data_IF_783446148446
#
_entry.id   IF_783446148446
#
_cell.length_a   1.000
_cell.length_b   1.000
_cell.length_c   1.000
_cell.angle_alpha   90.00
_cell.angle_beta   90.00
_cell.angle_gamma   90.00
#
_symmetry.space_group_name_H-M   'P 1'
#
loop_
_entity.id
_entity.type
_entity.pdbx_description
1 polymer ?
#
# COMPACT_ATOMS: atom_id res chain seq x y z
N UNK A 1 3.76 -9.94 18.31
CA UNK A 1 2.30 -8.75 17.22
C UNK A 1 1.53 -10.39 17.33
N UNK A 2 0.77 -10.57 18.55
CA UNK A 2 -0.48 -11.73 18.55
C UNK A 2 -1.98 -10.71 17.76
N UNK A 3 -2.17 -11.09 16.64
CA UNK A 3 -3.18 -10.97 15.99
C UNK A 3 -3.14 -9.65 15.08
N UNK A 4 -2.06 -8.89 14.89
CA UNK A 4 -1.71 -7.76 14.03
C UNK A 4 -1.79 -8.86 12.67
N UNK A 5 -2.91 -8.91 11.93
CA UNK A 5 -3.17 -9.61 10.52
C UNK A 5 -1.86 -8.82 9.65
N UNK A 6 -1.26 -9.51 8.79
CA UNK A 6 -0.15 -8.67 7.86
C UNK A 6 -0.98 -8.27 6.62
N UNK A 7 -0.50 -6.82 6.38
CA UNK A 7 -1.37 -6.29 4.98
C UNK A 7 -0.60 -7.07 3.85
N UNK A 8 -1.11 -7.86 2.85
CA UNK A 8 -0.48 -7.96 1.47
C UNK A 8 -0.81 -7.76 0.36
N UNK A 9 0.20 -6.78 -0.46
CA UNK A 9 -0.34 -6.27 -1.45
C UNK A 9 -1.12 -7.39 -2.47
N UNK A 10 -1.96 -7.47 -3.16
CA UNK A 10 -2.36 -8.03 -4.23
C UNK A 10 -1.72 -7.96 -5.55
N UNK A 11 -1.18 -9.58 -5.69
CA UNK A 11 -0.74 -9.58 -6.85
C UNK A 11 -1.40 -9.60 -8.10
N UNK A 12 -0.60 -8.79 -9.29
CA UNK A 12 -1.09 -8.45 -10.48
C UNK A 12 -1.51 -9.59 -11.46
N UNK A 13 -2.59 -9.50 -11.89
CA UNK A 13 -2.38 -11.10 -13.16
C UNK A 13 -1.77 -11.72 -14.13
N UNK A 14 -0.84 -10.89 -14.39
CA UNK A 14 0.79 -11.06 -14.65
C UNK A 14 1.52 -9.96 -14.85
N UNK A 15 2.81 -10.21 -14.89
CA UNK A 15 3.88 -9.09 -15.07
C UNK A 15 4.02 -8.75 -16.04
N UNK A 16 3.32 -9.54 -17.05
CA UNK A 16 3.16 -8.64 -18.64
C UNK A 16 2.17 -7.70 -18.73
N UNK A 17 0.74 -8.11 -18.29
CA UNK A 17 -0.37 -7.36 -17.91
C UNK A 17 -0.08 -5.92 -16.66
N UNK A 18 0.67 -6.20 -15.93
CA UNK A 18 0.87 -4.97 -15.04
C UNK A 18 1.87 -3.83 -16.12
N UNK A 19 2.89 -3.95 -16.21
CA UNK A 19 3.61 -3.10 -16.93
C UNK A 19 2.81 -2.94 -18.74
N UNK A 20 2.34 -3.63 -19.21
CA UNK A 20 1.00 -2.59 -20.42
C UNK A 20 0.17 -2.34 -19.58
N UNK A 21 -0.64 -2.04 -18.35
CA UNK A 21 -1.48 -1.35 -17.96
C UNK A 21 -0.69 -0.02 -17.56
N UNK A 22 0.58 -0.51 -16.77
CA UNK A 22 1.05 0.88 -16.18
C UNK A 22 1.31 2.06 -17.37
N UNK A 23 1.79 1.34 -18.01
CA UNK A 23 2.58 2.07 -19.12
C UNK A 23 1.13 2.40 -20.29
N UNK A 24 0.36 2.23 -20.33
CA UNK A 24 -0.90 2.72 -21.20
C UNK A 24 -1.40 3.53 -20.24
N UNK A 25 -1.84 3.64 -18.96
CA UNK A 25 -2.20 4.68 -18.00
C UNK A 25 -1.10 5.95 -18.04
N UNK A 26 0.40 5.41 -17.44
CA UNK A 26 1.15 6.71 -17.49
C UNK A 26 2.79 6.03 -18.35
N UNK A 27 2.65 6.96 -19.65
CA UNK A 27 4.09 6.46 -20.34
C UNK A 27 4.87 7.32 -20.04
N UNK A 28 4.71 7.97 -18.45
CA UNK A 28 6.30 8.01 -17.59
C UNK A 28 6.84 6.80 -16.92
N UNK A 29 5.41 6.18 -16.82
CA UNK A 29 6.01 4.63 -16.08
C UNK A 29 7.29 4.00 -16.94
N UNK A 30 7.27 4.53 -18.38
CA UNK A 30 8.93 4.12 -19.20
C UNK A 30 9.73 5.25 -19.00
N UNK A 31 10.63 4.58 -17.65
CA UNK A 31 11.59 4.65 -17.12
C UNK A 31 12.65 5.85 -17.76
N UNK A 32 12.10 6.83 -17.49
CA UNK A 32 13.15 8.21 -18.16
C UNK A 32 14.63 8.02 -17.47
N UNK A 33 15.76 7.98 -18.32
CA UNK A 33 16.86 8.06 -17.97
C UNK A 33 17.16 9.36 -16.82
N UNK A 34 17.38 9.68 -15.40
CA UNK A 34 17.78 10.36 -15.40
C UNK A 34 16.68 11.15 -13.88
N UNK A 35 17.10 11.40 -12.88
CA UNK A 35 16.68 12.02 -11.87
C UNK A 35 16.02 10.84 -10.54
N UNK A 36 16.37 10.30 -9.94
CA UNK A 36 15.79 9.74 -8.32
C UNK A 36 15.33 11.09 -7.69
N UNK A 37 14.14 10.67 -6.78
CA UNK A 37 13.65 11.64 -5.86
C UNK A 37 12.97 10.87 -4.56
N UNK A 38 13.23 10.32 -3.57
CA UNK A 38 12.42 10.13 -2.45
C UNK A 38 10.84 9.59 -2.27
N UNK A 39 11.22 8.18 -1.97
CA UNK A 39 9.85 7.51 -0.98
C UNK A 39 9.67 6.12 -1.65
N UNK A 40 9.44 4.84 -0.98
CA UNK A 40 9.38 3.90 -1.71
C UNK A 40 7.50 3.49 -3.01
N UNK A 41 7.82 4.67 -3.33
CA UNK A 41 6.69 4.35 -4.48
C UNK A 41 7.13 3.50 -6.13
N UNK A 42 7.07 2.67 -6.48
CA UNK A 42 7.06 1.80 -7.39
C UNK A 42 7.09 3.06 -8.86
N UNK A 43 8.10 3.90 -9.48
CA UNK A 43 7.99 4.56 -10.72
C UNK A 43 7.19 3.85 -11.58
N UNK A 44 6.86 2.29 -12.13
CA UNK A 44 6.16 1.57 -13.51
C UNK A 44 5.26 1.19 -13.08
N UNK A 45 4.25 1.98 -11.62
CA UNK A 45 3.26 1.67 -11.62
C UNK A 45 2.47 2.77 -11.06
N UNK A 46 2.75 3.66 -10.86
CA UNK A 46 1.94 5.34 -10.45
C UNK A 46 0.79 5.40 -11.69
N UNK A 47 -0.46 5.86 -11.34
CA UNK A 47 -1.33 6.68 -11.77
C UNK A 47 -0.83 8.36 -12.61
N UNK A 48 -1.46 8.36 -13.64
CA UNK A 48 -1.25 9.51 -14.62
C UNK A 48 -1.49 10.77 -13.84
N UNK A 49 -0.25 11.42 -13.22
CA UNK A 49 -0.58 13.03 -12.42
C UNK A 49 -1.91 13.71 -13.45
N UNK A 50 -2.58 14.21 -12.67
CA UNK A 50 -4.21 14.83 -12.51
C UNK A 50 -5.21 13.91 -13.21
N UNK A 51 -4.97 12.90 -13.11
CA UNK A 51 -5.62 11.52 -13.40
C UNK A 51 -7.09 11.68 -11.85
N UNK A 52 -8.37 11.72 -12.65
CA UNK A 52 -9.80 11.28 -11.71
C UNK A 52 -9.68 9.95 -11.60
N UNK A 53 -9.27 9.31 -10.02
CA UNK A 53 -9.16 7.96 -9.76
C UNK A 53 -10.94 7.73 -9.38
N UNK A 54 -11.65 6.86 -9.96
CA UNK A 54 -12.78 6.70 -9.54
C UNK A 54 -12.64 5.23 -8.38
N UNK A 55 -13.58 5.52 -6.94
CA UNK A 55 -13.66 4.49 -6.02
C UNK A 55 -15.10 4.18 -5.63
N UNK A 56 -15.27 2.70 -5.57
CA UNK A 56 -16.46 2.33 -5.55
C UNK A 56 -16.46 1.48 -3.89
N UNK A 57 -17.70 1.18 -3.28
CA UNK A 57 -18.16 0.45 -2.25
C UNK A 57 -18.85 -0.79 -3.03
N UNK A 58 -17.47 -2.21 -2.57
CA UNK A 58 -18.65 -3.09 -3.22
C UNK A 58 -19.72 -4.36 -2.37
N UNK A 59 -19.67 -3.62 -1.04
CA UNK A 59 -20.51 -3.68 -0.15
C UNK A 59 -21.32 -2.57 0.47
N UNK A 60 -22.56 -2.86 0.30
CA UNK A 60 -23.86 -2.39 0.87
C UNK A 60 -23.78 -1.29 2.30
N UNK A 61 -22.83 0.18 2.37
CA UNK A 61 -22.45 0.46 3.45
C UNK A 61 -23.36 1.90 3.98
N UNK A 62 -23.45 1.90 5.00
CA UNK A 62 -24.44 3.21 5.26
C UNK A 62 -23.71 4.73 4.70
N UNK A 63 -24.44 5.75 4.38
CA UNK A 63 -23.73 6.69 4.21
C UNK A 63 -22.77 7.28 5.41
N UNK A 64 -23.21 7.15 6.47
CA UNK A 64 -22.07 7.57 7.65
C UNK A 64 -21.22 6.68 7.66
N UNK A 65 -21.05 5.61 7.33
CA UNK A 65 -19.58 4.60 7.26
C UNK A 65 -18.82 4.90 5.79
N UNK A 66 -19.74 5.72 4.67
CA UNK A 66 -19.00 5.76 3.57
C UNK A 66 -18.65 7.49 3.75
N UNK A 67 -18.86 8.29 4.42
CA UNK A 67 -18.25 8.99 4.60
C UNK A 67 -17.05 9.19 5.81
N UNK A 68 -16.54 8.39 6.46
CA UNK A 68 -15.89 8.14 7.17
C UNK A 68 -14.97 7.70 6.30
N UNK A 69 -14.76 6.54 5.87
CA UNK A 69 -13.95 6.05 4.81
C UNK A 69 -13.44 7.46 3.50
N UNK A 70 -14.57 8.05 3.03
CA UNK A 70 -14.32 9.12 2.22
C UNK A 70 -12.96 10.30 2.92
N UNK A 71 -13.35 10.57 4.01
CA UNK A 71 -12.61 11.63 5.09
C UNK A 71 -10.92 10.76 5.53
N UNK A 72 -11.48 9.67 5.49
CA UNK A 72 -9.76 9.47 5.69
C UNK A 72 -8.85 9.16 4.35
N UNK A 73 -9.72 8.74 3.40
CA UNK A 73 -9.22 8.71 1.63
C UNK A 73 -8.77 9.95 0.93
N UNK A 74 -9.15 10.76 1.57
CA UNK A 74 -9.13 12.59 1.44
C UNK A 74 -8.03 12.85 1.99
N UNK A 75 -7.53 12.48 3.35
CA UNK A 75 -6.02 13.05 3.65
C UNK A 75 -4.69 12.85 2.60
N UNK A 76 -4.83 11.29 2.15
CA UNK A 76 -4.27 11.45 0.44
C UNK A 76 -4.42 12.38 -0.69
N UNK A 77 -5.15 13.09 -0.82
CA UNK A 77 -5.52 13.92 -1.55
C UNK A 77 -5.47 15.33 -1.30
N UNK A 78 -4.77 15.89 0.54
CA UNK A 78 -4.58 17.33 0.04
C UNK A 78 -3.01 16.60 0.03
N UNK A 79 -2.03 16.24 -0.48
CA UNK A 79 -0.96 15.76 -0.33
C UNK A 79 -0.62 14.97 -1.89
N UNK A 80 -1.55 14.88 -2.94
CA UNK A 80 -1.53 14.53 -4.76
C UNK A 80 -2.23 15.13 -5.21
N UNK A 81 -2.24 15.27 -6.69
CA UNK A 81 -2.43 15.55 -7.40
C UNK A 81 -3.27 14.51 -8.44
N UNK A 82 -4.32 14.33 -7.70
CA UNK A 82 -5.30 13.12 -8.61
C UNK A 82 -6.57 13.72 -7.87
N UNK A 83 -7.52 13.47 -8.67
CA UNK A 83 -8.70 14.10 -8.39
C UNK A 83 -9.74 12.37 -7.86
N UNK A 84 -9.98 12.01 -6.37
CA UNK A 84 -10.76 11.38 -6.11
C UNK A 84 -12.25 11.20 -6.04
N UNK A 85 -12.98 10.74 -6.60
CA UNK A 85 -14.48 10.67 -7.05
C UNK A 85 -15.21 9.28 -6.83
N UNK A 86 -15.57 9.23 -6.13
CA UNK A 86 -16.49 8.22 -5.46
C UNK A 86 -17.73 8.06 -6.50
N UNK A 87 -18.11 6.44 -6.90
CA UNK A 87 -18.68 6.74 -7.85
C UNK A 87 -20.00 5.00 -7.42
N UNK A 88 -21.21 5.35 -7.78
CA UNK A 88 -22.09 3.94 -7.39
C UNK A 88 -21.44 2.66 -8.71
N UNK A 89 -20.64 2.85 -9.89
CA UNK A 89 -20.32 2.12 -10.40
C UNK A 89 -18.99 0.65 -10.20
N UNK A 90 -19.85 -0.45 -10.64
CA UNK A 90 -18.33 -1.36 -10.03
C UNK A 90 -17.14 -1.66 -10.91
N UNK A 91 -17.59 -0.73 -12.20
CA UNK A 91 -16.08 -0.73 -12.78
C UNK A 91 -15.03 0.67 -12.67
N UNK A 92 -15.38 0.73 -11.38
CA UNK A 92 -14.23 2.08 -10.94
C UNK A 92 -13.20 1.22 -10.68
N UNK A 93 -12.18 2.47 -10.71
CA UNK A 93 -10.24 1.89 -10.77
C UNK A 93 -10.12 1.39 -9.54
N UNK A 94 -10.54 2.05 -8.68
CA UNK A 94 -10.62 1.46 -7.26
C UNK A 94 -11.94 0.69 -6.32
N UNK A 95 -12.06 -0.62 -6.00
CA UNK A 95 -13.29 -0.92 -5.89
C UNK A 95 -12.90 -1.71 -3.83
N UNK A 96 -12.95 -1.10 -3.28
CA UNK A 96 -13.24 -1.46 -2.14
C UNK A 96 -14.20 -2.28 -1.60
N UNK A 97 -13.75 -4.02 -1.11
CA UNK A 97 -14.39 -4.98 0.07
C UNK A 97 -14.37 -4.54 1.16
N UNK A 98 -15.62 -4.61 2.16
CA UNK A 98 -15.44 -3.88 3.00
C UNK A 98 -16.02 -5.63 4.16
N UNK A 99 -17.09 -6.60 3.20
CA UNK A 99 -17.24 -7.36 4.01
C UNK A 99 -16.31 -8.55 4.43
N UNK A 100 -14.94 -8.56 4.88
CA UNK A 100 -13.69 -9.39 4.79
C UNK A 100 -13.17 -9.14 5.79
N UNK A 101 -12.27 -10.56 5.99
CA UNK A 101 -11.17 -10.52 6.98
C UNK A 101 -9.69 -10.07 6.94
N UNK A 102 -9.44 -9.56 5.62
CA UNK A 102 -8.34 -9.45 5.98
C UNK A 102 -8.35 -7.89 5.05
N UNK A 103 -6.63 -7.26 4.89
CA UNK A 103 -6.49 -5.39 4.49
C UNK A 103 -4.97 -6.10 3.51
N UNK A 104 -5.64 -5.58 2.34
CA UNK A 104 -4.51 -5.74 1.33
C UNK A 104 -5.02 -4.59 0.16
N UNK A 105 -4.79 -4.27 -0.52
CA UNK A 105 -4.71 -3.37 -1.56
C UNK A 105 -3.46 -3.73 -3.03
N UNK A 106 -4.54 -3.41 -4.48
CA UNK A 106 -3.49 -3.60 -5.25
C UNK A 106 -2.34 -2.59 -5.23
N UNK A 107 -1.17 -2.77 -6.02
CA UNK A 107 -0.39 -1.24 -5.86
C UNK A 107 -0.27 -0.37 -7.14
N UNK A 108 -0.92 0.50 -6.93
CA UNK A 108 -1.46 1.59 -8.21
C UNK A 108 -1.93 0.94 -9.37
N UNK A 109 -1.78 1.32 -10.36
CA UNK A 109 -2.42 0.92 -11.80
C UNK A 109 -2.45 -1.10 -12.17
N UNK A 110 -1.67 -1.48 -11.10
CA UNK A 110 -1.90 -2.85 -10.64
C UNK A 110 -3.54 -3.37 -10.57
N UNK A 111 -4.25 -2.35 -10.47
CA UNK A 111 -5.40 -2.36 -10.30
C UNK A 111 -6.35 -2.51 -11.26
N UNK A 112 -5.76 -2.22 -12.55
CA UNK A 112 -6.58 -1.97 -13.72
C UNK A 112 -6.03 -3.51 -14.88
N UNK A 113 -5.17 -4.34 -13.86
CA UNK A 113 -5.36 -5.47 -14.28
C UNK A 113 -6.46 -6.62 -13.23
N UNK A 114 -6.84 -6.43 -12.40
CA UNK A 114 -8.00 -6.85 -11.51
C UNK A 114 -9.02 -7.26 -12.45
N UNK A 115 -9.96 -8.29 -12.46
CA UNK A 115 -11.13 -8.50 -12.84
C UNK A 115 -12.07 -7.08 -12.48
N UNK A 116 -12.70 -7.02 -13.20
CA UNK A 116 -14.19 -5.68 -13.15
C UNK A 116 -14.91 -5.87 -11.73
N UNK A 117 -15.29 -7.37 -11.55
CA UNK A 117 -16.02 -8.30 -10.43
C UNK A 117 -15.42 -7.98 -9.45
N UNK A 118 -13.72 -8.50 -9.16
CA UNK A 118 -13.50 -8.69 -8.01
C UNK A 118 -12.76 -6.92 -7.32
N UNK A 119 -12.72 -7.32 -6.17
CA UNK A 119 -12.32 -6.11 -5.32
C UNK A 119 -10.36 -5.30 -5.93
N UNK A 120 -10.15 -4.55 -5.51
CA UNK A 120 -9.02 -4.68 -5.67
C UNK A 120 -8.43 -3.68 -4.28
N UNK A 121 -9.05 -3.55 -3.59
CA UNK A 121 -8.81 -3.56 -2.36
C UNK A 121 -9.89 -3.93 -1.37
N UNK A 122 -9.15 -4.39 0.21
CA UNK A 122 -9.97 -4.99 1.13
C UNK A 122 -9.73 -4.37 2.49
N UNK A 123 -10.79 -3.92 2.96
CA UNK A 123 -10.63 -3.36 4.22
C UNK A 123 -11.56 -4.18 5.39
N UNK A 124 -10.93 -4.76 6.00
CA UNK A 124 -11.43 -5.57 7.24
C UNK A 124 -11.77 -4.44 8.42
N UNK A 125 -10.97 -3.78 8.47
CA UNK A 125 -11.51 -2.60 9.84
C UNK A 125 -12.77 -1.71 9.76
N UNK A 126 -13.24 -1.60 10.74
CA UNK A 126 -14.24 -0.74 10.76
C UNK A 126 -14.27 0.73 11.14
N UNK A 127 -15.24 1.21 10.60
CA UNK A 127 -15.27 2.99 11.31
C UNK A 127 -15.90 2.43 12.79
N UNK A 128 -15.14 2.91 13.62
CA UNK A 128 -14.74 3.05 15.02
C UNK A 128 -13.85 2.21 15.67
N UNK A 129 -13.78 1.31 14.87
CA UNK A 129 -12.11 0.69 15.49
C UNK A 129 -11.22 1.85 15.42
N UNK A 130 -10.02 1.49 16.48
CA UNK A 130 -9.06 2.19 16.76
C UNK A 130 -8.17 2.11 15.41
N UNK A 131 -7.96 1.31 14.84
CA UNK A 131 -6.88 0.83 13.74
C UNK A 131 -7.47 1.26 11.96
N UNK A 132 -8.90 1.51 11.83
CA UNK A 132 -9.47 2.01 10.78
C UNK A 132 -8.85 2.90 10.17
N UNK A 133 -8.60 4.01 10.68
CA UNK A 133 -7.72 4.98 10.42
C UNK A 133 -6.32 4.69 9.04
N UNK A 134 -5.68 3.92 10.52
CA UNK A 134 -4.51 3.89 10.02
C UNK A 134 -4.01 2.64 9.00
N UNK A 135 -5.37 1.59 8.84
CA UNK A 135 -5.29 0.32 8.13
C UNK A 135 -5.90 1.06 6.85
N UNK A 136 -6.52 1.94 6.25
CA UNK A 136 -7.45 2.79 5.47
C UNK A 136 -6.10 4.14 4.79
N UNK A 137 -5.35 4.54 5.47
CA UNK A 137 -4.69 5.14 5.23
C UNK A 137 -3.51 4.23 4.15
N UNK A 138 -2.64 3.85 5.17
CA UNK A 138 -1.51 2.02 4.66
C UNK A 138 -2.40 1.77 3.13
N UNK A 139 -3.53 1.08 3.35
CA UNK A 139 -3.94 0.29 1.78
C UNK A 139 -4.23 0.94 1.01
N UNK A 140 -4.69 2.33 1.27
CA UNK A 140 -4.75 3.32 0.09
C UNK A 140 -3.61 4.24 -0.19
N UNK A 141 -2.45 4.22 0.50
CA UNK A 141 -1.18 4.10 0.23
C UNK A 141 -0.65 3.05 -1.33
N UNK A 142 -0.71 1.80 -0.98
CA UNK A 142 -0.38 0.77 -1.97
C UNK A 142 -1.26 1.44 -3.16
N UNK A 143 -2.70 1.50 -3.33
CA UNK A 143 -3.60 1.82 -4.23
C UNK A 143 -3.17 3.30 -5.20
N UNK A 144 -2.18 3.94 -4.42
CA UNK A 144 -1.33 5.25 -5.14
C UNK A 144 -0.42 4.89 -5.86
N UNK A 145 0.44 3.36 -5.19
CA UNK A 145 1.72 3.32 -5.95
C UNK A 145 2.38 2.85 -4.37
N UNK A 146 2.33 3.33 -3.54
CA UNK A 146 3.63 2.80 -2.58
C UNK A 146 3.23 1.54 -1.94
N UNK A 147 4.95 1.09 -2.24
CA UNK A 147 5.31 0.00 -1.53
C UNK A 147 5.54 -0.42 0.10
N UNK A 148 5.43 -1.41 0.56
CA UNK A 148 6.23 -1.18 2.04
C UNK A 148 7.92 -1.15 2.69
N UNK A 149 7.52 -0.21 3.27
CA UNK A 149 8.72 0.82 3.92
C UNK A 149 9.88 0.04 4.66
N UNK A 150 9.26 -1.30 5.36
CA UNK A 150 10.51 -2.39 5.88
C UNK A 150 11.27 -3.10 4.91
N UNK A 151 10.82 -3.22 3.19
CA UNK A 151 11.23 -3.34 2.05
C UNK A 151 12.07 -2.40 1.53
N UNK A 152 12.39 -1.75 2.03
CA UNK A 152 13.51 -0.27 1.56
C UNK A 152 14.52 -0.93 1.35
N UNK A 153 15.13 -0.51 0.37
CA UNK A 153 16.85 -1.15 0.13
C UNK A 153 17.89 -0.94 1.34
N UNK A 154 17.32 0.69 1.98
CA UNK A 154 18.12 0.88 2.59
C UNK A 154 17.50 0.31 3.97
N UNK A 155 16.87 -0.09 4.14
CA UNK A 155 16.08 -0.89 5.93
C UNK A 155 17.03 -2.08 6.18
N UNK A 156 17.90 -1.31 7.21
CA UNK A 156 19.01 -2.51 7.77
C UNK A 156 18.69 -2.88 9.15
N UNK A 157 17.28 -4.08 8.62
CA UNK A 157 16.07 -4.47 9.86
C UNK A 157 17.02 -5.58 10.18
N UNK A 158 17.52 -5.44 11.80
CA UNK A 158 18.52 -6.16 12.63
C UNK A 158 17.43 -8.19 12.85
N UNK A 159 16.92 -8.44 11.55
CA UNK A 159 15.89 -9.31 11.57
C UNK A 159 16.65 -10.76 12.54
N UNK A 160 15.65 -10.93 13.45
CA UNK A 160 15.79 -12.42 14.04
C UNK A 160 15.15 -13.57 12.91
N UNK A 161 15.33 -13.51 11.89
CA UNK A 161 14.96 -14.96 10.99
C UNK A 161 14.07 -16.24 11.45
N UNK A 162 14.83 -16.94 12.35
CA UNK A 162 14.62 -17.74 12.98
C UNK A 162 12.93 -17.53 13.76
N UNK A 163 12.92 -16.69 14.34
CA UNK A 163 11.83 -16.17 15.43
C UNK A 163 10.52 -15.81 14.40
N UNK A 164 11.00 -15.22 13.12
CA UNK A 164 9.83 -14.67 12.42
C UNK A 164 9.55 -15.92 11.60
N UNK A 165 10.06 -16.83 11.24
CA UNK A 165 9.68 -18.14 10.69
C UNK A 165 9.11 -18.86 11.34
N UNK A 166 9.46 -19.26 13.04
CA UNK A 166 9.17 -19.99 13.80
C UNK A 166 7.83 -19.40 13.95
N UNK A 167 7.37 -18.30 14.27
CA UNK A 167 6.24 -17.17 14.48
C UNK A 167 5.07 -17.78 13.54
N UNK A 168 5.67 -17.01 11.89
CA UNK A 168 4.65 -17.19 11.06
C UNK A 168 4.43 -18.67 10.22
N UNK A 169 5.47 -19.34 10.09
CA UNK A 169 5.07 -21.10 9.73
C UNK A 169 4.21 -21.66 10.54
N UNK A 170 3.60 -21.25 12.20
CA UNK A 170 2.58 -21.49 12.82
C UNK A 170 1.44 -21.11 12.59
N UNK A 171 1.15 -19.82 11.65
CA UNK A 171 0.11 -19.39 11.03
C UNK A 171 0.03 -19.92 9.67
N UNK A 172 0.88 -20.86 9.37
CA UNK A 172 0.57 -21.36 7.73
C UNK A 172 1.16 -20.83 6.56
N UNK A 173 2.00 -19.70 7.11
CA UNK A 173 2.84 -19.07 6.19
C UNK A 173 3.60 -19.94 5.39
N UNK A 174 4.52 -20.05 4.17
CA UNK A 174 5.20 -21.07 3.65
C UNK A 174 6.63 -20.11 4.07
N UNK A 175 7.73 -20.56 4.16
CA UNK A 175 8.93 -20.08 4.43
C UNK A 175 9.32 -19.11 3.18
N UNK A 176 8.69 -19.83 1.85
CA UNK A 176 8.86 -18.64 0.60
C UNK A 176 7.86 -17.56 0.97
N UNK A 177 7.14 -17.31 1.10
CA UNK A 177 5.86 -16.08 1.37
C UNK A 177 6.46 -15.51 2.73
N UNK A 178 6.87 -15.70 3.78
CA UNK A 178 7.74 -15.63 4.52
C UNK A 178 9.30 -14.28 4.19
N UNK A 179 10.08 -15.12 3.20
CA UNK A 179 11.06 -14.49 2.71
C UNK A 179 10.78 -13.96 1.87
N UNK A 180 9.14 -13.47 1.26
CA UNK A 180 8.91 -12.35 0.31
C UNK A 180 8.39 -10.88 0.66
N UNK A 181 7.64 -11.27 1.97
CA UNK A 181 6.77 -10.30 2.60
C UNK A 181 7.83 -10.12 3.67
N UNK A 182 8.54 -10.01 4.52
CA UNK A 182 9.59 -9.83 5.35
C UNK A 182 10.97 -9.68 5.33
N UNK A 183 11.71 -9.76 4.20
CA UNK A 183 13.18 -10.23 4.01
C UNK A 183 13.44 -9.49 2.50
N UNK A 184 12.59 -9.97 1.53
CA UNK A 184 12.88 -9.95 0.38
C UNK A 184 12.63 -7.89 -0.29
N UNK A 185 14.17 -7.51 -0.22
CA UNK A 185 13.74 -6.13 -0.53
C UNK A 185 13.39 -5.42 -1.84
N UNK A 186 13.01 -4.58 -2.21
CA UNK A 186 12.48 -4.21 -3.68
C UNK A 186 13.62 -4.28 -4.47
N UNK A 187 13.18 -4.88 -5.61
CA UNK A 187 14.71 -4.33 -6.44
C UNK A 187 13.74 -4.61 -7.41
N UNK A 188 12.87 -3.46 -7.98
CA UNK A 188 12.52 -2.49 -8.64
C UNK A 188 13.28 -1.48 -8.67
N UNK A 189 12.89 -0.57 -9.88
CA UNK A 189 13.48 0.74 -10.64
C UNK A 189 11.99 1.54 -9.49
N UNK A 190 12.84 2.45 -8.27
CA UNK A 190 11.68 2.96 -7.48
C UNK A 190 12.70 3.97 -7.32
N UNK A 191 11.80 5.77 -7.11
CA UNK A 191 12.32 6.74 -6.34
C UNK A 191 12.43 5.60 -4.79
N UNK A 192 12.95 6.36 -3.82
CA UNK A 192 13.64 6.11 -2.32
C UNK A 192 14.05 7.48 -1.56
N UNK A 193 13.68 7.52 -0.85
CA UNK A 193 13.61 8.10 0.36
C UNK A 193 14.97 7.49 0.84
N UNK A 194 15.41 8.33 2.45
CA UNK A 194 16.22 7.74 3.83
C UNK A 194 14.42 6.80 4.06
N UNK A 195 15.39 5.54 4.86
CA UNK A 195 14.66 4.85 5.13
C UNK A 195 13.99 5.27 6.08
N UNK A 196 11.89 5.17 6.11
CA UNK A 196 10.90 6.12 7.01
C UNK A 196 10.99 5.31 7.98
N UNK A 197 11.28 4.54 9.39
CA UNK A 197 10.75 4.08 10.23
C UNK A 197 9.43 4.65 11.09
N UNK A 198 8.94 5.96 10.73
CA UNK A 198 7.62 6.72 11.53
C UNK A 198 6.59 7.04 9.56
N UNK A 199 7.16 6.37 8.93
CA UNK A 199 6.10 6.02 7.18
C UNK A 199 4.83 4.83 7.65
N UNK A 200 3.57 5.67 7.44
CA UNK A 200 2.16 5.43 7.10
C UNK A 200 2.62 3.35 6.70
N UNK A 201 3.47 3.31 5.39
CA UNK A 201 3.61 2.41 4.89
C UNK A 201 4.57 1.19 4.90
N UNK A 202 4.88 1.38 6.42
CA UNK A 202 5.89 0.41 7.63
C UNK A 202 5.01 -0.01 8.26
N UNK A 203 5.26 -1.52 7.93
CA UNK A 203 5.00 -2.54 9.54
C UNK A 203 5.15 -2.12 10.91
N UNK A 204 4.27 -2.16 12.27
CA UNK A 204 4.90 -2.29 13.40
C UNK A 204 6.19 -3.29 13.54
N UNK A 205 7.20 -3.81 13.64
CA UNK A 205 7.97 -4.41 14.35
C UNK A 205 8.43 -4.43 15.50
N UNK A 206 7.83 -5.66 15.90
CA UNK A 206 8.67 -6.25 17.33
C UNK A 206 9.72 -6.65 17.64
N UNK A 207 10.68 -6.01 19.10
CA UNK A 207 11.64 -6.59 19.37
C UNK A 207 12.19 -7.90 19.10
N UNK A 208 10.92 -8.73 19.65
CA UNK A 208 10.96 -10.43 19.66
C UNK A 208 11.52 -10.85 17.93
N UNK A 209 11.07 -10.07 17.46
CA UNK A 209 11.54 -10.44 16.00
C UNK A 209 12.64 -9.47 15.43
N UNK A 210 13.44 -8.83 16.23
CA UNK A 210 14.89 -8.43 15.43
C UNK A 210 15.96 -8.47 17.01
N UNK A 211 16.86 -8.09 16.90
CA UNK A 211 18.04 -8.44 18.20
C UNK A 211 17.28 -8.09 19.56
N UNK A 212 16.71 -7.99 19.77
CA UNK A 212 15.88 -7.47 20.75
C UNK A 212 15.82 -5.88 21.49
N UNK A 213 16.54 -5.47 20.48
CA UNK A 213 16.66 -3.83 20.63
C UNK A 213 15.91 -2.66 19.38
N UNK A 214 15.42 -3.20 18.34
CA UNK A 214 15.35 -2.57 17.65
C UNK A 214 13.76 -3.09 17.51
N UNK A 215 12.75 -2.00 17.41
CA UNK A 215 11.34 -1.89 16.98
C UNK A 215 10.69 -0.86 16.23
N UNK A 216 9.70 -1.30 15.61
CA UNK A 216 8.78 -0.17 15.05
C UNK A 216 7.47 -0.51 15.50
N UNK A 217 6.64 1.12 15.97
CA UNK A 217 5.51 0.85 16.70
C UNK A 217 4.55 1.11 15.41
N UNK A 218 3.71 0.63 15.56
CA UNK A 218 2.02 1.28 14.55
C UNK A 218 2.18 2.68 14.57
N UNK A 219 2.29 3.09 13.55
CA UNK A 219 2.29 4.21 12.43
C UNK A 219 1.15 4.89 12.28
N UNK A 220 0.96 6.07 13.37
CA UNK A 220 -1.00 6.07 12.58
C UNK A 220 -1.38 7.74 11.72
N UNK A 221 -0.35 7.54 11.26
CA UNK A 221 -0.01 9.42 10.02
C UNK A 221 0.59 9.58 9.01
N UNK A 222 0.47 10.01 8.66
CA UNK A 222 1.08 10.16 6.99
C UNK A 222 2.55 10.83 7.65
N UNK A 223 3.73 10.53 7.46
CA UNK A 223 4.98 10.78 7.90
C UNK A 223 5.39 12.43 7.06
N UNK A 224 6.30 12.89 7.19
CA UNK A 224 6.81 13.79 6.49
C UNK A 224 6.82 13.65 5.06
N UNK A 225 7.76 12.35 5.02
CA UNK A 225 8.31 11.53 3.76
C UNK A 225 7.70 11.01 3.57
N UNK A 226 6.62 10.50 3.83
CA UNK A 226 5.05 10.16 2.80
C UNK A 226 4.80 10.86 2.25
N UNK A 227 4.68 11.90 2.72
CA UNK A 227 3.81 13.62 2.06
C UNK A 227 4.30 14.51 1.30
N UNK A 228 6.21 13.96 1.28
CA UNK A 228 7.22 14.53 0.36
C UNK A 228 7.04 13.68 -0.89
N UNK A 229 7.31 12.20 -0.98
CA UNK A 229 6.68 11.12 -1.56
C UNK A 229 5.96 11.58 -2.57
N UNK A 230 4.48 11.63 -1.60
CA UNK A 230 3.04 11.83 -2.54
C UNK A 230 3.30 12.76 -4.04
N UNK A 231 3.79 14.14 -2.82
CA UNK A 231 3.67 15.32 -3.87
C UNK A 231 4.72 15.52 -4.95
N UNK A 232 5.61 14.03 -4.81
CA UNK A 232 6.78 14.17 -6.01
C UNK A 232 6.15 13.23 -7.29
N UNK A 233 5.61 12.16 -6.67
CA UNK A 233 5.19 11.22 -7.65
C UNK A 233 3.84 12.32 -8.39
N UNK A 234 2.83 12.83 -7.49
CA UNK A 234 1.52 13.61 -8.11
C UNK A 234 1.87 14.96 -8.04
N UNK A 235 2.65 15.34 -8.81
CA UNK A 235 3.12 16.91 -8.50
C UNK A 235 1.51 18.12 -8.57
N UNK A 236 2.06 18.59 -7.62
CA UNK A 236 0.75 19.85 -8.51
C UNK A 236 0.99 21.07 -9.43
#
# INVERSE_FOLDING_TARGET
MPDCKICTTLPPKSQSLSYQAALAENPANVSRQGISLLGVALDGKVWKAFRTLSVTFLDNLTNEEQTQYREVIREWGNHINLDIVFTSERDADIRIKTKTSDNSSAVGTDALTVDVQNPTMYIAEKPGSSRFRTVLLHEFGHALGFEHEHLHPYANIPWNKQKVYDHFTRLGMSRAAIDENFFTKINQKMSVTAYDQKSIMHYPIEKTFTDGVFEVTENTELSRLDIHMARTVYPR
#
